data_IF_844870567267
#
_entry.id   IF_844870567267
#
_cell.length_a   1.000
_cell.length_b   1.000
_cell.length_c   1.000
_cell.angle_alpha   90.00
_cell.angle_beta   90.00
_cell.angle_gamma   90.00
#
_symmetry.space_group_name_H-M   'P 1'
#
loop_
_entity.id
_entity.type
_entity.pdbx_description
1 polymer ?
#
# COMPACT_ATOMS: atom_id res chain seq x y z
N UNK A 1 18.00 14.21 -10.98
CA UNK A 1 16.97 12.69 -11.09
C UNK A 1 17.71 11.86 -9.75
N UNK A 2 17.03 11.53 -8.73
CA UNK A 2 16.89 10.65 -7.93
C UNK A 2 17.50 9.18 -8.04
N UNK A 3 19.21 9.29 -7.56
CA UNK A 3 19.30 7.58 -7.59
C UNK A 3 18.27 7.27 -6.41
N UNK A 4 17.93 5.88 -6.47
CA UNK A 4 16.93 5.33 -5.50
C UNK A 4 17.98 4.80 -4.12
N UNK A 5 17.31 5.89 -3.34
CA UNK A 5 18.53 5.46 -1.69
C UNK A 5 17.39 4.40 -1.05
N UNK A 6 17.70 3.64 -1.15
CA UNK A 6 17.76 2.40 -0.31
C UNK A 6 18.47 2.93 0.68
N UNK A 7 18.14 3.28 2.04
CA UNK A 7 19.09 3.81 3.30
C UNK A 7 20.62 2.92 3.49
N UNK A 8 20.26 1.53 2.42
CA UNK A 8 21.15 0.82 2.40
C UNK A 8 22.51 0.77 1.27
N UNK A 9 21.95 1.53 0.66
CA UNK A 9 23.38 2.05 0.00
C UNK A 9 24.99 2.42 0.75
N UNK A 10 25.89 1.74 0.00
CA UNK A 10 26.83 1.72 1.09
C UNK A 10 27.59 3.28 1.51
N UNK A 11 27.06 3.63 2.42
CA UNK A 11 26.01 4.74 3.49
C UNK A 11 27.56 6.24 3.29
N UNK A 12 28.15 6.33 1.91
CA UNK A 12 28.87 7.31 1.99
C UNK A 12 28.15 8.06 0.74
N UNK A 13 28.23 7.31 0.09
CA UNK A 13 28.24 8.27 -1.82
C UNK A 13 26.72 9.43 -1.33
N UNK A 14 25.37 8.88 -1.10
CA UNK A 14 24.68 10.02 -1.10
C UNK A 14 24.97 11.06 0.21
N UNK A 15 25.51 10.61 0.83
CA UNK A 15 26.87 11.56 2.07
C UNK A 15 26.85 12.57 1.92
N UNK A 16 27.82 11.90 0.85
CA UNK A 16 29.18 12.77 0.19
C UNK A 16 28.54 13.62 -0.97
N UNK A 17 27.31 13.60 -1.91
CA UNK A 17 26.49 14.24 -2.76
C UNK A 17 25.88 14.77 -1.84
N UNK A 18 25.26 14.77 -0.80
CA UNK A 18 24.72 15.94 -0.41
C UNK A 18 25.80 17.31 0.02
N UNK A 19 26.55 16.16 1.20
CA UNK A 19 27.46 17.48 1.47
C UNK A 19 28.38 18.40 0.19
N UNK A 20 28.86 17.69 -1.17
CA UNK A 20 28.94 18.35 -1.69
C UNK A 20 27.94 19.17 -2.83
N UNK A 21 27.07 19.12 -2.26
CA UNK A 21 26.10 19.80 -2.89
C UNK A 21 25.64 21.25 -1.92
N UNK A 22 25.39 21.00 -1.03
CA UNK A 22 25.36 21.94 0.62
C UNK A 22 26.60 23.00 -0.07
N UNK A 23 27.79 22.70 0.09
CA UNK A 23 28.72 23.33 0.00
C UNK A 23 29.07 24.47 -1.47
N UNK A 24 27.92 24.11 -2.56
CA UNK A 24 28.62 24.78 -3.80
C UNK A 24 27.11 25.30 -4.73
N UNK A 25 26.17 24.89 -3.77
CA UNK A 25 24.47 25.05 -4.56
C UNK A 25 24.05 25.71 -3.47
N UNK A 26 23.23 26.27 -4.45
CA UNK A 26 21.60 26.78 -3.55
C UNK A 26 20.88 25.93 -3.13
N UNK A 27 19.54 25.63 -2.03
CA UNK A 27 19.20 24.85 -1.52
C UNK A 27 18.08 24.67 -2.94
N UNK A 28 18.08 23.10 -2.86
CA UNK A 28 16.89 22.84 -3.59
C UNK A 28 15.50 22.82 -3.59
N UNK A 29 14.60 23.11 -4.07
CA UNK A 29 13.05 23.30 -4.19
C UNK A 29 12.99 21.51 -3.23
N UNK A 30 13.28 20.36 -3.76
CA UNK A 30 12.79 19.27 -3.21
C UNK A 30 13.87 18.48 -3.22
N UNK A 31 13.83 17.45 -2.13
CA UNK A 31 14.66 16.48 -2.18
C UNK A 31 13.83 14.79 -2.72
N UNK A 32 14.05 13.83 -3.94
CA UNK A 32 13.66 12.66 -4.14
C UNK A 32 14.58 11.27 -3.87
N UNK A 33 13.15 10.35 -3.33
CA UNK A 33 14.04 9.16 -2.98
C UNK A 33 12.76 7.94 -3.53
N UNK A 34 13.23 6.98 -3.32
CA UNK A 34 12.42 5.55 -4.02
C UNK A 34 12.60 4.65 -2.53
N UNK A 35 11.17 3.97 -2.40
CA UNK A 35 11.45 2.95 -1.38
C UNK A 35 10.52 1.49 -2.18
N UNK A 36 11.29 0.65 -1.43
CA UNK A 36 11.03 -0.39 -1.84
C UNK A 36 11.10 -1.69 -0.68
N UNK A 37 10.66 -2.58 -0.13
CA UNK A 37 10.53 -3.24 0.89
C UNK A 37 11.83 -4.46 0.80
N UNK A 38 12.86 -4.25 -0.13
CA UNK A 38 14.35 -4.96 0.18
C UNK A 38 15.26 -4.64 0.34
N UNK A 39 16.24 -5.34 1.29
CA UNK A 39 17.90 -4.85 1.54
C UNK A 39 18.52 -5.38 1.07
N UNK A 40 19.51 -4.50 0.28
CA UNK A 40 20.46 -5.45 -0.20
C UNK A 40 21.59 -6.11 0.84
N UNK A 41 21.85 -7.27 1.29
CA UNK A 41 22.68 -7.51 1.92
C UNK A 41 23.95 -8.11 0.76
N UNK A 42 24.86 -7.41 1.77
CA UNK A 42 26.50 -7.39 0.97
C UNK A 42 26.79 -8.77 1.77
N UNK A 43 26.32 -10.09 0.98
CA UNK A 43 27.28 -11.46 1.67
C UNK A 43 28.32 -11.41 0.33
N UNK A 44 29.70 -10.83 0.84
CA UNK A 44 30.58 -11.13 -0.07
C UNK A 44 31.00 -12.86 -0.64
N UNK A 45 29.85 -13.37 -0.85
CA UNK A 45 29.99 -14.66 -1.49
C UNK A 45 31.03 -14.69 -2.48
N UNK A 46 32.47 -14.91 -2.51
CA UNK A 46 32.79 -15.37 -3.77
C UNK A 46 32.17 -17.25 -3.89
N UNK A 47 31.29 -17.25 -5.12
CA UNK A 47 31.36 -18.64 -5.34
C UNK A 47 31.68 -18.27 -6.99
N UNK A 48 32.51 -19.06 -7.01
CA UNK A 48 33.29 -19.44 -8.62
C UNK A 48 33.67 -17.96 -9.33
N UNK A 49 34.52 -17.22 -8.30
CA UNK A 49 34.70 -15.54 -8.80
C UNK A 49 33.87 -14.46 -9.21
N UNK A 50 32.56 -14.99 -8.89
CA UNK A 50 31.54 -13.93 -9.48
C UNK A 50 31.06 -13.72 -7.75
N UNK A 51 30.95 -11.98 -7.78
CA UNK A 51 30.37 -11.95 -6.46
C UNK A 51 28.34 -11.16 -6.64
N UNK A 52 27.87 -12.29 -5.92
CA UNK A 52 26.76 -11.83 -5.82
C UNK A 52 25.84 -11.17 -4.66
N UNK A 53 24.86 -10.33 -5.04
CA UNK A 53 24.37 -9.64 -4.06
C UNK A 53 22.83 -10.26 -3.78
N UNK A 54 22.43 -10.64 -2.64
CA UNK A 54 21.20 -11.32 -2.29
C UNK A 54 19.96 -9.99 -2.11
N UNK A 55 18.87 -10.04 -2.56
CA UNK A 55 17.90 -9.31 -2.42
C UNK A 55 17.26 -10.03 -1.00
N UNK A 56 17.14 -9.74 0.17
CA UNK A 56 16.04 -10.08 0.73
C UNK A 56 15.14 -9.21 1.33
N UNK A 57 13.81 -10.23 1.36
CA UNK A 57 12.88 -9.22 1.49
C UNK A 57 12.45 -8.96 3.09
N UNK A 58 12.70 -7.69 3.88
CA UNK A 58 12.41 -7.32 4.90
C UNK A 58 10.88 -7.78 5.59
N UNK A 59 11.30 -8.30 6.61
CA UNK A 59 10.31 -9.01 7.33
C UNK A 59 9.47 -8.21 8.10
N UNK A 60 9.72 -6.98 7.98
CA UNK A 60 9.13 -5.54 9.03
C UNK A 60 8.24 -4.94 7.38
N UNK A 61 7.15 -4.85 7.70
CA UNK A 61 5.87 -4.41 6.68
C UNK A 61 6.07 -2.41 6.83
N UNK A 62 6.52 -1.98 7.59
CA UNK A 62 6.70 -0.58 7.61
C UNK A 62 7.85 -0.12 7.14
N UNK A 63 8.60 -0.74 5.60
CA UNK A 63 10.04 0.05 4.98
C UNK A 63 9.83 1.39 4.49
N UNK A 64 8.73 2.12 4.16
CA UNK A 64 8.80 3.35 3.63
C UNK A 64 8.89 4.53 5.12
N UNK A 65 8.26 3.72 6.22
CA UNK A 65 8.90 5.01 7.63
C UNK A 65 10.01 4.68 7.74
N UNK A 66 10.64 3.44 7.75
CA UNK A 66 12.14 3.21 8.04
C UNK A 66 12.98 4.04 7.24
N UNK A 67 12.60 3.84 5.46
CA UNK A 67 13.33 4.66 4.78
C UNK A 67 13.39 6.48 5.18
N UNK A 68 12.18 6.84 5.14
CA UNK A 68 12.12 8.19 5.65
C UNK A 68 12.59 8.69 6.63
N UNK A 69 12.61 7.84 7.90
CA UNK A 69 13.68 7.88 9.04
C UNK A 69 15.01 7.78 8.94
N UNK A 70 15.42 6.94 8.44
CA UNK A 70 16.76 6.78 7.45
C UNK A 70 17.28 8.05 7.12
N UNK A 71 16.40 8.84 6.17
CA UNK A 71 16.73 9.54 5.32
C UNK A 71 16.49 11.16 6.01
N UNK A 72 16.10 11.37 7.06
CA UNK A 72 15.79 12.30 8.16
C UNK A 72 17.02 12.58 8.72
N UNK A 73 17.32 11.15 9.45
CA UNK A 73 18.34 11.27 10.25
C UNK A 73 20.15 11.23 9.49
N UNK A 74 19.84 11.08 7.98
CA UNK A 74 21.12 11.24 7.32
C UNK A 74 21.15 12.95 7.26
N UNK A 75 19.83 13.28 7.16
CA UNK A 75 19.96 15.11 6.59
C UNK A 75 20.67 15.88 7.79
N UNK A 76 19.90 15.63 9.07
CA UNK A 76 19.86 16.12 10.04
C UNK A 76 21.51 15.93 11.12
N UNK A 77 22.30 15.01 10.41
CA UNK A 77 23.87 14.48 10.29
C UNK A 77 25.04 15.34 9.67
N UNK A 78 24.38 15.92 8.80
CA UNK A 78 24.93 16.89 8.14
C UNK A 78 24.34 17.83 7.82
N UNK A 79 23.26 18.46 9.16
CA UNK A 79 23.26 19.51 9.05
C UNK A 79 22.84 20.17 8.00
N UNK A 80 22.08 19.34 6.63
CA UNK A 80 21.01 20.09 5.40
C UNK A 80 19.92 20.89 5.52
N UNK A 81 19.96 21.68 4.63
CA UNK A 81 18.72 22.91 5.23
C UNK A 81 17.39 22.09 5.02
N UNK A 82 16.46 22.73 6.12
CA UNK A 82 15.14 21.88 5.65
C UNK A 82 14.55 22.04 4.38
N UNK A 83 14.35 20.86 3.79
CA UNK A 83 13.63 20.63 2.32
C UNK A 83 12.85 19.81 2.07
N UNK A 84 11.95 20.32 1.13
CA UNK A 84 10.70 19.03 0.96
C UNK A 84 10.93 17.69 0.75
N UNK A 85 10.98 16.52 0.90
CA UNK A 85 10.94 15.53 0.49
C UNK A 85 10.31 14.42 -0.70
N UNK A 86 10.17 14.11 -1.60
CA UNK A 86 9.56 13.42 -2.72
C UNK A 86 9.96 12.00 -2.62
N UNK A 87 9.00 11.16 -2.30
CA UNK A 87 9.10 9.53 -2.53
C UNK A 87 7.78 9.26 -3.74
N UNK A 88 9.08 9.57 -4.89
CA UNK A 88 9.17 9.48 -6.72
C UNK A 88 8.66 8.28 -6.84
N UNK A 89 8.69 6.96 -6.51
CA UNK A 89 8.33 6.05 -6.55
C UNK A 89 8.63 4.97 -5.34
N UNK A 90 7.79 4.08 -5.14
CA UNK A 90 6.99 2.80 -4.84
C UNK A 90 6.15 1.96 -4.30
N UNK A 91 6.88 0.74 -4.20
CA UNK A 91 5.71 -0.48 -4.36
C UNK A 91 5.89 -1.54 -2.99
N UNK A 92 5.14 -2.29 -2.60
CA UNK A 92 5.19 -2.94 -2.05
C UNK A 92 5.94 -4.76 -2.13
N UNK A 93 6.15 -4.56 -3.39
CA UNK A 93 7.17 -5.60 -4.36
C UNK A 93 7.92 -5.20 -5.33
N UNK A 94 8.82 -5.49 -6.16
CA UNK A 94 9.46 -5.17 -7.21
C UNK A 94 9.24 -6.09 -8.33
N UNK A 95 8.47 -7.73 -7.76
CA UNK A 95 8.20 -8.41 -9.04
C UNK A 95 7.33 -7.92 -9.56
N UNK A 96 7.08 -8.56 -10.86
CA UNK A 96 5.98 -8.61 -11.75
C UNK A 96 5.26 -9.65 -12.55
N UNK A 97 5.79 -10.88 -11.49
CA UNK A 97 5.47 -12.05 -11.28
C UNK A 97 4.71 -12.54 -10.14
N UNK A 98 4.86 -11.72 -8.74
CA UNK A 98 3.77 -11.96 -7.48
C UNK A 98 2.82 -12.22 -7.58
N UNK A 99 1.70 -13.07 -7.30
CA UNK A 99 0.29 -13.10 -6.99
C UNK A 99 0.30 -12.38 -5.80
N UNK A 100 0.40 -11.90 -5.01
CA UNK A 100 0.15 -11.41 -4.05
C UNK A 100 -0.08 -9.74 -4.41
N UNK A 101 0.36 -9.54 -5.55
CA UNK A 101 0.29 -7.96 -6.46
C UNK A 101 -1.52 -7.99 -6.55
N UNK A 102 -2.41 -9.09 -7.05
CA UNK A 102 -3.28 -9.31 -7.10
C UNK A 102 -4.25 -9.24 -6.23
N UNK A 103 -3.83 -9.51 -4.83
CA UNK A 103 -4.41 -9.48 -3.74
C UNK A 103 -4.94 -8.39 -2.65
N UNK A 104 -5.81 -9.08 -1.93
CA UNK A 104 -6.53 -7.73 -0.60
C UNK A 104 -5.48 -7.28 0.30
N UNK A 105 -4.39 -8.20 0.05
CA UNK A 105 -3.33 -7.89 1.34
C UNK A 105 -2.31 -7.08 0.67
N UNK A 106 -2.02 -7.11 -0.22
CA UNK A 106 -1.29 -5.90 -1.54
C UNK A 106 -2.03 -4.18 -1.12
N UNK A 107 -3.59 -4.50 -1.33
CA UNK A 107 -3.97 -3.31 -0.73
C UNK A 107 -4.10 -2.97 0.45
N UNK A 108 -4.57 -3.49 1.51
CA UNK A 108 -3.83 -3.44 2.92
C UNK A 108 -2.38 -2.85 3.29
N UNK A 109 -1.15 -3.54 2.79
CA UNK A 109 -0.14 -2.82 2.94
C UNK A 109 0.05 -1.51 2.17
N UNK A 110 -0.61 -1.52 1.12
CA UNK A 110 -0.24 0.11 0.61
C UNK A 110 -0.86 0.90 0.95
N UNK A 111 -2.21 0.97 2.10
CA UNK A 111 -2.44 1.67 3.19
C UNK A 111 -1.88 1.97 4.02
N UNK A 112 -1.16 1.34 4.60
CA UNK A 112 -0.16 1.31 5.88
C UNK A 112 1.20 1.91 5.27
N UNK A 113 1.68 1.97 4.35
CA UNK A 113 2.74 2.33 3.90
C UNK A 113 2.17 4.13 3.44
N UNK A 114 1.07 4.15 3.52
CA UNK A 114 0.48 6.02 3.03
C UNK A 114 -0.12 6.86 4.74
N UNK A 115 -0.40 5.36 5.63
CA UNK A 115 -1.07 5.88 6.77
C UNK A 115 0.25 6.63 7.82
N UNK A 116 1.67 5.41 7.31
CA UNK A 116 3.09 5.95 7.80
C UNK A 116 3.05 7.21 7.51
N UNK A 117 3.17 7.26 5.88
CA UNK A 117 4.20 8.55 5.06
C UNK A 117 3.10 9.32 5.69
N UNK A 118 1.92 9.46 6.52
CA UNK A 118 1.34 10.94 6.36
C UNK A 118 2.00 12.39 7.04
N UNK A 119 1.74 13.01 7.02
CA UNK A 119 2.18 14.31 7.74
C UNK A 119 3.56 13.97 7.63
N UNK A 120 4.49 12.84 7.31
CA UNK A 120 5.87 13.18 6.40
C UNK A 120 6.86 13.16 5.51
N UNK A 121 5.56 13.39 4.27
CA UNK A 121 6.47 13.65 2.90
C UNK A 121 5.09 14.20 2.51
N UNK A 122 5.83 15.84 1.40
CA UNK A 122 4.77 16.08 0.80
C UNK A 122 4.36 15.68 -0.36
N UNK A 123 4.91 14.68 -0.91
CA UNK A 123 4.32 13.41 -2.20
C UNK A 123 5.33 12.25 -2.10
N UNK A 124 4.20 11.46 -2.39
CA UNK A 124 4.50 10.22 -2.66
C UNK A 124 3.72 9.55 -3.94
N UNK A 125 4.08 8.64 -4.82
CA UNK A 125 3.92 8.29 -5.58
C UNK A 125 4.06 7.13 -6.21
N UNK A 126 3.00 6.68 -6.65
CA UNK A 126 2.99 4.98 -6.30
C UNK A 126 3.18 4.35 -7.74
N UNK A 127 4.18 3.47 -8.21
CA UNK A 127 4.41 2.68 -9.42
C UNK A 127 3.95 1.36 -9.12
N UNK A 128 3.38 0.72 -10.74
CA UNK A 128 2.50 1.86 -11.94
C UNK A 128 0.82 1.96 -11.63
N UNK A 129 0.65 2.42 -12.74
CA UNK A 129 -0.86 2.48 -12.61
C UNK A 129 -1.68 1.39 -13.41
N UNK A 130 -1.09 0.34 -14.18
CA UNK A 130 -1.44 -0.67 -15.20
C UNK A 130 -0.06 -1.47 -15.18
N UNK A 131 -0.77 -2.86 -15.35
CA UNK A 131 -0.28 -4.36 -15.37
C UNK A 131 0.30 -3.81 -16.71
N UNK A 132 1.54 -3.59 -16.87
CA UNK A 132 2.01 -3.56 -18.88
C UNK A 132 3.19 -3.68 -18.93
N UNK A 133 3.80 -4.11 -19.75
CA UNK A 133 5.09 -4.00 -20.27
C UNK A 133 5.41 -5.35 -20.96
N UNK A 134 6.56 -6.18 -20.46
CA UNK A 134 7.27 -7.00 -21.33
C UNK A 134 6.40 -8.45 -21.00
N UNK A 135 5.76 -8.06 -19.68
CA UNK A 135 4.84 -9.70 -19.30
C UNK A 135 3.41 -9.91 -19.98
N UNK A 136 2.99 -8.50 -20.70
CA UNK A 136 1.45 -8.74 -21.10
C UNK A 136 1.90 -9.20 -22.90
N UNK A 137 3.19 -9.17 -23.26
CA UNK A 137 3.17 -10.37 -24.37
C UNK A 137 3.85 -11.56 -24.11
N UNK A 138 3.89 -12.38 -23.00
CA UNK A 138 4.39 -13.76 -22.74
C UNK A 138 3.00 -13.74 -21.57
N UNK A 139 2.14 -13.67 -21.39
CA UNK A 139 1.27 -14.30 -20.95
C UNK A 139 -0.37 -13.75 -21.34
N UNK A 140 -1.20 -14.67 -21.45
CA UNK A 140 -2.67 -14.44 -21.91
C UNK A 140 -3.65 -14.59 -20.78
N UNK A 141 -2.69 -14.53 -19.10
CA UNK A 141 -3.30 -14.48 -18.35
C UNK A 141 -4.18 -13.29 -17.72
N UNK A 142 -5.29 -13.40 -17.26
CA UNK A 142 -5.98 -11.75 -16.62
C UNK A 142 -5.18 -11.37 -15.59
N UNK A 143 -4.81 -12.01 -14.75
CA UNK A 143 -3.65 -11.84 -13.71
C UNK A 143 -2.66 -12.67 -13.88
N UNK A 144 -1.55 -12.15 -13.65
CA UNK A 144 0.36 -12.60 -13.41
C UNK A 144 1.09 -12.05 -12.84
N UNK A 145 0.14 -11.06 -11.81
CA UNK A 145 0.47 -10.97 -10.15
C UNK A 145 1.92 -9.65 -10.34
N UNK A 146 1.18 -8.88 -11.28
CA UNK A 146 2.19 -7.49 -11.84
C UNK A 146 1.83 -6.16 -10.78
N UNK A 147 2.74 -5.26 -11.09
CA UNK A 147 2.26 -4.59 -9.59
C UNK A 147 1.48 -3.45 -10.11
N UNK A 148 0.53 -3.18 -11.06
CA UNK A 148 -0.20 -2.36 -11.57
C UNK A 148 -1.83 -2.11 -10.62
N UNK A 149 -2.20 -1.00 -10.70
CA UNK A 149 -3.56 -0.91 -9.95
C UNK A 149 -4.35 -1.85 -10.95
N UNK A 150 -4.30 -1.49 -12.09
CA UNK A 150 -5.54 -2.47 -13.31
C UNK A 150 -4.58 -3.29 -14.21
N UNK A 151 -5.04 -4.53 -14.02
CA UNK A 151 -4.88 -5.37 -15.44
C UNK A 151 -4.64 -4.98 -16.60
N UNK A 152 -3.98 -5.03 -17.43
CA UNK A 152 -3.85 -5.06 -18.52
C UNK A 152 -4.95 -5.29 -19.95
N UNK A 153 -6.49 -5.90 -19.31
CA UNK A 153 -7.66 -5.98 -19.66
C UNK A 153 -8.35 -4.86 -19.05
N UNK A 154 -7.53 -4.14 -18.02
CA UNK A 154 -8.61 -2.94 -17.69
C UNK A 154 -9.61 -3.48 -16.38
N UNK A 155 -9.42 -4.50 -15.81
CA UNK A 155 -10.03 -4.81 -14.42
C UNK A 155 -9.49 -4.33 -13.06
N UNK A 156 -10.40 -3.84 -12.48
CA UNK A 156 -9.56 -3.22 -11.09
C UNK A 156 -9.03 -4.02 -10.05
N UNK A 157 -8.05 -4.10 -9.75
CA UNK A 157 -7.65 -4.84 -8.35
C UNK A 157 -8.05 -4.31 -7.38
N UNK A 158 -7.65 -5.03 -5.92
CA UNK A 158 -7.67 -4.50 -4.81
C UNK A 158 -6.94 -3.17 -4.49
N UNK A 159 -5.71 -3.49 -5.12
CA UNK A 159 -4.78 -2.50 -4.98
C UNK A 159 -5.36 -1.02 -5.59
N UNK A 160 -6.57 -0.98 -6.55
CA UNK A 160 -6.59 0.64 -6.97
C UNK A 160 -7.63 1.28 -5.74
N UNK A 161 -8.64 0.34 -5.72
CA UNK A 161 -9.80 0.80 -4.26
C UNK A 161 -8.50 1.03 -2.79
N UNK A 162 -7.65 0.92 -2.84
CA UNK A 162 -6.97 1.65 -1.84
C UNK A 162 -6.22 2.95 -2.35
N UNK A 163 -6.12 3.54 -3.42
CA UNK A 163 -5.52 4.23 -4.27
C UNK A 163 -6.62 5.70 -3.78
N UNK A 164 -8.05 4.82 -4.53
CA UNK A 164 -9.87 5.12 -4.96
C UNK A 164 -9.83 6.09 -3.48
N UNK A 165 -9.96 5.06 -2.31
CA UNK A 165 -10.73 5.32 -0.80
C UNK A 165 -9.11 6.08 0.14
N UNK A 166 -8.72 6.04 -0.54
CA UNK A 166 -7.33 7.57 0.21
C UNK A 166 -7.88 8.47 -0.69
N UNK A 167 -7.96 8.66 -2.28
CA UNK A 167 -8.63 10.25 -2.86
C UNK A 167 -9.17 10.57 -2.28
N UNK A 168 -10.26 9.76 -1.80
CA UNK A 168 -12.05 10.00 -1.04
C UNK A 168 -11.96 10.71 0.18
N UNK A 169 -10.53 10.44 0.86
CA UNK A 169 -10.37 11.21 2.30
C UNK A 169 -9.66 12.99 2.40
N UNK A 170 -10.48 13.64 3.88
CA UNK A 170 -10.49 14.68 4.01
C UNK A 170 -9.57 15.96 3.72
N UNK A 171 -9.34 16.53 3.69
CA UNK A 171 -7.70 17.83 3.80
C UNK A 171 -7.49 17.66 5.42
N UNK A 172 -8.04 17.51 6.17
CA UNK A 172 -8.29 17.84 7.49
C UNK A 172 -7.65 16.58 8.27
N UNK A 173 -6.70 16.18 8.62
CA UNK A 173 -6.42 14.83 9.78
C UNK A 173 -6.82 15.09 11.02
N UNK A 174 -7.61 14.09 11.56
CA UNK A 174 -8.54 13.58 12.58
C UNK A 174 -7.54 12.92 13.59
N UNK A 175 -7.25 12.27 13.12
CA UNK A 175 -6.30 11.19 13.83
C UNK A 175 -5.58 9.87 12.93
N UNK A 176 -4.81 9.28 12.92
CA UNK A 176 -4.33 7.93 12.69
C UNK A 176 -3.72 6.94 13.55
N UNK A 177 -3.78 5.73 13.28
CA UNK A 177 -3.26 4.95 14.01
C UNK A 177 -2.78 3.42 13.23
N UNK A 178 -2.39 2.42 13.90
CA UNK A 178 -1.98 1.33 13.15
C UNK A 178 -2.28 0.76 12.05
N UNK A 179 -4.18 0.42 12.49
CA UNK A 179 -5.02 0.26 11.07
C UNK A 179 -5.82 1.37 10.65
N UNK A 180 -5.91 2.21 10.59
CA UNK A 180 -6.29 3.39 10.22
C UNK A 180 -6.03 4.71 10.10
N UNK A 181 -6.62 5.80 9.26
CA UNK A 181 -6.67 6.91 9.70
C UNK A 181 -8.36 7.99 8.98
N UNK A 182 -7.82 8.98 9.74
CA UNK A 182 -9.44 10.09 9.96
C UNK A 182 -9.29 10.99 9.70
N UNK A 183 -10.17 11.44 8.66
CA UNK A 183 -9.85 12.84 7.79
C UNK A 183 -11.25 13.16 8.42
N UNK A 184 -11.76 14.99 8.12
CA UNK A 184 -12.80 15.65 7.84
C UNK A 184 -12.43 16.60 6.45
N UNK A 185 -13.68 16.40 5.68
CA UNK A 185 -14.16 17.60 4.82
C UNK A 185 -15.34 18.67 5.10
N UNK A 186 -15.15 20.18 5.28
CA UNK A 186 -16.14 21.05 5.38
C UNK A 186 -17.21 20.99 6.70
N UNK A 187 -15.95 20.48 8.06
CA UNK A 187 -16.80 20.26 9.32
C UNK A 187 -17.57 19.68 9.26
N UNK A 188 -18.60 18.85 8.85
CA UNK A 188 -19.44 17.90 8.75
C UNK A 188 -19.74 16.17 8.05
N UNK A 189 -18.51 16.48 7.37
CA UNK A 189 -18.28 15.61 7.05
C UNK A 189 -17.05 14.56 7.66
N UNK A 190 -17.21 13.05 8.07
CA UNK A 190 -16.41 12.75 8.90
C UNK A 190 -15.49 11.19 7.41
N UNK A 191 -14.15 11.00 7.05
CA UNK A 191 -13.89 9.84 6.51
C UNK A 191 -13.28 8.94 7.18
N UNK A 192 -13.01 7.87 7.51
CA UNK A 192 -12.26 7.12 8.14
C UNK A 192 -12.09 5.64 6.92
N UNK A 193 -10.41 5.64 6.96
CA UNK A 193 -10.17 4.62 5.88
C UNK A 193 -9.46 3.69 7.13
N UNK A 194 -9.94 2.29 6.94
CA UNK A 194 -9.60 1.44 8.33
C UNK A 194 -9.00 0.03 7.24
N UNK A 195 -8.19 -0.53 7.83
CA UNK A 195 -7.52 -2.11 6.97
C UNK A 195 -7.00 -2.78 8.38
N UNK A 196 -6.83 -4.12 7.78
CA UNK A 196 -6.15 -5.37 8.66
C UNK A 196 -5.16 -5.88 7.58
N UNK A 197 -4.01 -5.06 7.60
CA UNK A 197 -2.78 -5.56 7.35
C UNK A 197 -2.02 -6.51 8.17
N UNK A 198 -1.69 -7.69 7.16
CA UNK A 198 -0.80 -8.88 8.06
C UNK A 198 0.13 -9.15 7.79
N UNK A 199 1.16 -9.22 8.74
CA UNK A 199 2.64 -9.71 8.44
C UNK A 199 2.79 -10.81 8.10
N UNK A 200 3.88 -10.96 7.41
CA UNK A 200 4.19 -11.78 6.60
C UNK A 200 4.79 -12.76 7.31
N UNK A 201 4.75 -14.01 7.31
CA UNK A 201 5.36 -14.98 7.51
C UNK A 201 6.70 -15.33 7.44
N UNK A 202 7.55 -15.91 8.10
CA UNK A 202 9.14 -16.02 7.71
C UNK A 202 9.06 -16.91 6.69
N UNK A 203 8.43 -17.94 6.10
CA UNK A 203 8.52 -19.13 5.19
C UNK A 203 8.02 -18.17 3.82
N UNK A 204 7.00 -16.92 3.64
CA UNK A 204 7.03 -16.38 2.69
C UNK A 204 8.32 -15.61 2.56
N UNK A 205 9.04 -15.03 3.83
CA UNK A 205 10.46 -14.15 3.06
C UNK A 205 11.57 -15.24 2.33
N UNK A 206 11.54 -16.27 3.04
CA UNK A 206 12.42 -17.72 2.04
C UNK A 206 11.58 -18.15 0.85
N UNK A 207 10.53 -17.91 0.31
CA UNK A 207 10.35 -18.35 -0.62
C UNK A 207 10.62 -17.31 -2.40
N UNK A 208 10.97 -17.76 -3.28
CA UNK A 208 11.07 -16.94 -4.22
C UNK A 208 9.96 -15.84 -5.27
N UNK A 209 9.16 -14.93 -4.31
CA UNK A 209 8.25 -13.80 -5.01
C UNK A 209 7.70 -14.51 -6.25
N UNK A 210 8.41 -15.18 -7.28
CA UNK A 210 7.36 -15.68 -9.17
C UNK A 210 7.30 -17.08 -8.60
N UNK A 211 7.35 -17.87 -6.86
CA UNK A 211 6.63 -19.17 -7.25
C UNK A 211 5.50 -19.34 -6.07
N UNK A 212 4.92 -18.07 -5.53
CA UNK A 212 3.80 -17.74 -4.96
C UNK A 212 2.72 -18.32 -5.75
N UNK A 213 1.70 -19.58 -5.49
CA UNK A 213 0.51 -19.84 -5.84
C UNK A 213 -0.48 -18.90 -5.21
N UNK A 214 -1.62 -19.02 -6.14
CA UNK A 214 -3.08 -18.16 -5.44
C UNK A 214 -3.54 -19.20 -3.73
N UNK A 215 -3.17 -20.67 -3.86
CA UNK A 215 -3.77 -21.27 -3.30
C UNK A 215 -2.72 -21.51 -1.81
N UNK A 216 -1.74 -20.82 -1.81
CA UNK A 216 -0.80 -20.59 -0.86
C UNK A 216 -1.09 -19.06 -0.28
N UNK A 217 -1.57 -17.94 -0.82
CA UNK A 217 -2.24 -16.83 0.02
C UNK A 217 -2.19 -16.60 1.40
N UNK A 218 -3.51 -17.53 1.60
CA UNK A 218 -4.25 -17.42 3.18
C UNK A 218 -2.92 -17.71 3.97
N UNK A 219 -1.54 -18.75 3.82
CA UNK A 219 -0.62 -19.17 4.61
C UNK A 219 0.11 -18.36 4.34
N UNK A 220 0.71 -17.13 3.72
CA UNK A 220 1.85 -16.25 3.68
C UNK A 220 1.87 -15.29 4.96
N UNK A 221 0.84 -15.72 5.90
CA UNK A 221 0.96 -14.67 6.92
C UNK A 221 1.07 -15.28 7.91
N UNK A 222 1.44 -14.49 8.69
CA UNK A 222 1.93 -15.01 10.50
C UNK A 222 0.41 -15.39 11.18
N UNK A 223 -0.66 -14.59 11.15
CA UNK A 223 -2.02 -14.96 11.26
C UNK A 223 -3.16 -14.64 10.38
N UNK A 224 -4.19 -14.76 10.48
CA UNK A 224 -5.40 -14.20 9.87
C UNK A 224 -6.72 -13.90 11.02
N UNK A 225 -5.98 -12.90 11.69
CA UNK A 225 -7.48 -12.78 13.23
C UNK A 225 -8.09 -11.81 12.24
N UNK A 226 -9.09 -11.34 12.93
CA UNK A 226 -9.84 -10.37 12.48
C UNK A 226 -9.69 -9.31 13.16
N UNK A 227 -9.25 -8.04 13.25
CA UNK A 227 -9.47 -6.67 13.83
C UNK A 227 -10.93 -6.17 14.26
N UNK A 228 -10.75 -5.74 15.10
CA UNK A 228 -12.09 -4.86 15.80
C UNK A 228 -11.03 -3.74 16.32
N UNK A 229 -11.97 -2.72 15.34
CA UNK A 229 -11.90 -1.39 15.78
C UNK A 229 -12.71 -0.73 16.45
N UNK A 230 -12.75 0.30 17.45
CA UNK A 230 -14.07 0.91 18.50
C UNK A 230 -13.53 2.10 17.70
N UNK A 231 -14.64 3.08 17.57
CA UNK A 231 -14.56 4.91 16.53
C UNK A 231 -15.55 5.13 18.42
N UNK A 232 -14.57 5.97 18.56
CA UNK A 232 -15.44 7.73 19.45
C UNK A 232 -15.37 8.81 19.17
N UNK A 233 -16.40 9.02 17.97
CA UNK A 233 -16.26 10.76 17.36
C UNK A 233 -16.95 11.50 19.07
N UNK A 234 -15.98 12.77 19.22
CA UNK A 234 -16.68 13.24 19.58
C UNK A 234 -16.74 14.29 18.93
N UNK A 235 -17.65 15.66 19.53
CA UNK A 235 -18.17 16.94 18.95
C UNK A 235 -19.72 16.90 17.70
N UNK A 236 -19.78 15.58 18.04
CA UNK A 236 -20.83 15.26 16.91
C UNK A 236 -21.93 16.16 16.87
N UNK A 237 -22.79 16.71 15.92
CA UNK A 237 -24.09 17.33 15.89
C UNK A 237 -24.75 16.23 16.36
N UNK A 238 -26.02 16.67 17.03
CA UNK A 238 -27.21 15.73 17.33
C UNK A 238 -27.74 15.29 16.48
N UNK A 239 -27.96 14.15 16.51
CA UNK A 239 -29.39 13.62 15.79
C UNK A 239 -28.72 12.47 14.43
N UNK A 240 -29.07 11.92 13.54
CA UNK A 240 -29.33 11.09 13.52
C UNK A 240 -28.34 11.15 12.20
N UNK A 241 -27.17 10.42 12.16
CA UNK A 241 -25.96 10.26 11.06
C UNK A 241 -26.24 9.17 9.77
N UNK A 242 -26.14 9.53 8.63
CA UNK A 242 -25.65 8.29 7.64
C UNK A 242 -24.30 8.25 7.62
N UNK A 243 -24.41 7.08 7.67
CA UNK A 243 -23.04 6.35 7.43
C UNK A 243 -23.15 5.20 6.57
N UNK A 244 -22.05 5.69 5.30
CA UNK A 244 -22.16 5.07 4.39
C UNK A 244 -20.32 4.07 4.59
N UNK A 245 -20.60 2.98 4.28
CA UNK A 245 -19.30 1.86 4.06
C UNK A 245 -19.10 1.26 2.69
N UNK A 246 -17.43 1.73 2.24
CA UNK A 246 -17.10 0.93 1.61
C UNK A 246 -15.88 -0.54 1.79
N UNK A 247 -16.47 -1.42 1.56
CA UNK A 247 -15.56 -2.70 1.64
C UNK A 247 -14.82 -3.61 0.95
N UNK A 248 -13.82 -3.83 0.60
CA UNK A 248 -12.51 -4.28 -0.21
C UNK A 248 -12.61 -5.38 0.29
N UNK A 249 -12.54 -6.69 0.61
CA UNK A 249 -12.08 -8.24 1.20
C UNK A 249 -12.23 -9.52 0.36
N UNK A 250 -11.81 -10.57 0.45
CA UNK A 250 -11.85 -11.81 -0.28
C UNK A 250 -13.32 -12.13 -0.73
N UNK A 251 -14.26 -11.46 0.00
CA UNK A 251 -15.55 -11.43 -0.71
C UNK A 251 -16.27 -10.67 -1.24
N UNK A 252 -15.91 -9.51 -1.85
CA UNK A 252 -16.19 -8.75 -2.59
C UNK A 252 -14.81 -7.38 -3.13
N UNK A 253 -15.10 -6.84 -4.49
CA UNK A 253 -13.89 -5.75 -4.80
C UNK A 253 -12.85 -6.44 -5.01
N UNK A 254 -12.71 -8.36 -5.67
CA UNK A 254 -11.21 -8.77 -5.19
C UNK A 254 -11.39 -9.51 -6.60
N UNK A 255 -10.54 -9.20 -7.60
CA UNK A 255 -10.85 -9.83 -8.79
C UNK A 255 -10.00 -11.39 -9.08
N UNK A 256 -8.92 -11.35 -7.78
CA UNK A 256 -8.04 -12.86 -7.72
C UNK A 256 -9.65 -14.39 -7.32
N UNK A 257 -10.40 -13.43 -6.19
CA UNK A 257 -11.23 -14.47 -6.26
C UNK A 257 -12.61 -14.37 -6.89
N UNK A 258 -12.61 -13.61 -7.64
CA UNK A 258 -14.12 -13.75 -8.95
C UNK A 258 -13.11 -14.62 -9.87
N UNK A 259 -11.82 -14.34 -10.26
CA UNK A 259 -11.64 -15.27 -11.52
C UNK A 259 -11.52 -16.69 -10.86
N UNK A 260 -10.92 -16.67 -9.50
CA UNK A 260 -11.03 -18.58 -9.34
C UNK A 260 -12.51 -18.91 -9.39
N UNK A 261 -13.60 -18.10 -9.44
CA UNK A 261 -14.65 -18.95 -9.41
C UNK A 261 -14.29 -18.80 -11.03
N UNK A 262 -14.15 -18.10 -12.23
CA UNK A 262 -14.22 -18.30 -13.71
C UNK A 262 -13.16 -19.80 -13.62
N UNK A 263 -12.42 -20.60 -12.67
CA UNK A 263 -11.55 -21.75 -12.47
C UNK A 263 -10.25 -21.66 -12.74
N UNK A 264 -9.59 -19.94 -12.67
CA UNK A 264 -8.42 -19.64 -12.87
C UNK A 264 -8.14 -19.65 -14.83
N UNK A 265 -9.24 -19.70 -15.47
CA UNK A 265 -8.97 -19.74 -17.02
C UNK A 265 -7.71 -18.76 -17.43
N UNK A 266 -6.91 -19.09 -18.28
CA UNK A 266 -5.94 -18.19 -18.59
C UNK A 266 -6.17 -17.13 -19.94
N UNK A 267 -7.38 -18.37 -20.94
CA UNK A 267 -8.25 -17.59 -21.27
C UNK A 267 -9.42 -17.06 -21.63
N UNK A 268 -9.48 -15.97 -21.06
CA UNK A 268 -11.33 -15.04 -20.73
C UNK A 268 -11.72 -14.70 -21.89
N UNK A 269 -12.70 -15.26 -22.16
CA UNK A 269 -13.53 -14.27 -23.80
C UNK A 269 -13.84 -12.99 -22.90
N UNK A 270 -14.47 -12.32 -23.84
CA UNK A 270 -14.83 -10.61 -23.73
C UNK A 270 -16.17 -10.38 -22.75
N UNK A 271 -16.66 -11.37 -22.90
CA UNK A 271 -17.98 -11.29 -21.66
C UNK A 271 -17.17 -12.29 -20.65
N UNK A 272 -16.71 -12.63 -20.13
CA UNK A 272 -16.09 -12.98 -18.76
C UNK A 272 -15.35 -11.61 -18.16
N UNK A 273 -14.42 -11.09 -19.21
CA UNK A 273 -13.28 -9.87 -18.93
C UNK A 273 -14.89 -8.89 -18.55
N UNK A 274 -15.77 -8.55 -19.29
CA UNK A 274 -16.63 -7.55 -19.15
C UNK A 274 -17.43 -7.79 -17.64
N UNK A 275 -17.87 -8.81 -17.73
CA UNK A 275 -18.24 -10.05 -15.93
C UNK A 275 -17.09 -9.32 -14.68
N UNK A 276 -16.01 -9.37 -14.95
CA UNK A 276 -15.37 -9.44 -14.03
C UNK A 276 -14.73 -7.97 -13.84
N UNK A 277 -15.43 -6.70 -14.61
CA UNK A 277 -15.10 -5.41 -14.55
C UNK A 277 -16.81 -5.03 -13.74
N UNK A 278 -17.39 -5.84 -13.35
CA UNK A 278 -18.25 -5.30 -13.05
C UNK A 278 -19.00 -5.57 -11.58
N UNK A 279 -18.19 -6.72 -11.35
CA UNK A 279 -18.27 -8.09 -10.38
C UNK A 279 -17.00 -7.10 -8.89
N UNK A 280 -15.99 -6.97 -9.62
CA UNK A 280 -15.11 -6.87 -8.79
C UNK A 280 -14.93 -5.14 -8.47
N UNK A 281 -16.37 -5.35 -7.83
CA UNK A 281 -16.61 -3.72 -7.07
C UNK A 281 -16.15 -3.67 -5.05
N UNK A 282 -16.29 -2.75 -4.90
CA UNK A 282 -16.29 -2.45 -3.38
C UNK A 282 -17.49 -2.91 -3.10
N UNK A 283 -17.80 -3.34 -2.10
CA UNK A 283 -19.55 -3.88 -1.29
C UNK A 283 -20.09 -2.63 -0.43
N UNK A 284 -20.89 -1.54 -1.29
CA UNK A 284 -21.38 -0.43 -0.46
C UNK A 284 -22.40 -1.06 0.86
N UNK A 285 -22.22 -0.69 1.94
CA UNK A 285 -23.47 -0.90 2.76
C UNK A 285 -23.88 0.60 3.83
N UNK A 286 -25.07 1.20 3.59
CA UNK A 286 -25.81 2.34 4.33
C UNK A 286 -26.64 1.90 5.69
N UNK A 287 -26.22 2.42 6.98
CA UNK A 287 -26.54 2.45 7.96
C UNK A 287 -26.90 4.20 8.44
N UNK A 288 -27.58 3.87 9.66
CA UNK A 288 -27.89 4.91 10.38
C UNK A 288 -28.30 5.00 11.91
N UNK A 289 -27.07 6.43 12.36
CA UNK A 289 -26.33 6.16 14.01
C UNK A 289 -27.35 7.30 14.98
N UNK A 290 -27.80 7.14 15.62
CA UNK A 290 -27.62 8.50 16.15
C UNK A 290 -26.57 8.73 17.34
N UNK A 291 -26.38 10.05 17.71
CA UNK A 291 -25.65 10.74 18.40
C UNK A 291 -26.25 10.65 19.66
N UNK A 292 -25.33 10.58 20.63
CA UNK A 292 -25.46 10.37 22.15
C UNK A 292 -24.98 11.44 22.72
N UNK A 293 -25.14 12.36 23.98
CA UNK A 293 -24.50 13.62 23.83
C UNK A 293 -23.36 14.37 23.04
N UNK A 294 -23.80 14.43 22.48
CA UNK A 294 -22.50 15.05 21.05
C UNK A 294 -21.12 13.71 20.40
N UNK A 295 -21.39 12.07 20.78
CA UNK A 295 -20.87 11.21 20.91
C UNK A 295 -21.26 10.32 19.81
N UNK A 296 -20.83 9.96 18.35
CA UNK A 296 -21.24 9.04 17.76
C UNK A 296 -19.95 7.56 17.78
N UNK A 297 -20.48 6.66 18.67
CA UNK A 297 -20.30 5.13 18.70
C UNK A 297 -20.37 4.21 17.69
N UNK A 298 -19.29 3.38 16.84
CA UNK A 298 -19.65 2.33 16.50
C UNK A 298 -18.29 1.45 16.41
N UNK A 299 -18.70 0.35 16.31
CA UNK A 299 -17.73 -1.03 16.09
C UNK A 299 -17.50 -1.26 14.58
N UNK A 300 -16.13 -1.47 13.86
CA UNK A 300 -15.76 -2.23 12.94
C UNK A 300 -14.84 -3.22 12.72
N UNK A 301 -15.34 -3.87 12.50
CA UNK A 301 -14.53 -5.43 12.79
C UNK A 301 -14.49 -5.85 10.63
N UNK A 302 -12.92 -5.86 10.68
CA UNK A 302 -12.64 -6.17 9.73
C UNK A 302 -11.53 -7.36 9.52
N UNK A 303 -12.02 -8.42 8.40
CA UNK A 303 -11.48 -9.52 8.01
C UNK A 303 -10.03 -9.82 7.78
N UNK A 304 -9.12 -10.73 8.09
CA UNK A 304 -7.90 -10.93 7.25
C UNK A 304 -7.75 -9.96 6.34
N UNK A 305 -6.62 -9.31 5.92
CA UNK A 305 -6.40 -8.31 4.62
C UNK A 305 -7.54 -7.05 4.22
N UNK A 306 -8.70 -7.25 4.47
CA UNK A 306 -9.80 -6.50 4.23
C UNK A 306 -9.43 -5.25 4.65
N UNK A 307 -10.44 -4.18 3.70
CA UNK A 307 -10.33 -2.88 4.06
C UNK A 307 -11.84 -2.03 4.05
N UNK A 308 -12.26 -0.88 4.26
CA UNK A 308 -13.02 -0.39 4.71
C UNK A 308 -12.85 1.32 4.59
N UNK A 309 -13.73 1.80 3.82
CA UNK A 309 -13.60 3.59 4.24
C UNK A 309 -14.97 3.58 4.32
N UNK A 310 -15.39 4.54 5.38
CA UNK A 310 -16.31 4.69 6.03
C UNK A 310 -16.72 6.31 5.99
N UNK A 311 -17.83 6.88 5.33
CA UNK A 311 -17.89 8.09 5.63
C UNK A 311 -19.28 8.79 6.43
N UNK A 312 -19.22 9.59 6.98
CA UNK A 312 -19.97 9.84 8.03
C UNK A 312 -20.75 11.32 7.51
N UNK A 313 -21.91 11.28 6.98
CA UNK A 313 -23.06 12.33 6.85
C UNK A 313 -23.67 13.06 7.75
#
# INVERSE_FOLDING_TARGET
>A
GGSGLNATMPGNVLREQLCWWKDRYDRPDFLTFMSYPYQVERQEEQVAGKQYSLLSIESDTHFVKQDIDAYHALLDSIEYPATPIWLTEWNTSLSERNIYNDSCAKACHMLMQMVDATEELDQMNYSSISDWTVQYFDSTSPLIGATGLITKDGILKPAYYAMEFWGWMGERLIGKGQHYIATSQHRETIQILAFNAKQFSYSYNMKAENSLEVKELPFIFKNNDKLKLQFELKNMREGKHKICMYRVSESCGNVLAEWGKLGYSKELMRSEISYLKQICIPRMEVRYMQTKKDILEFELVLESNEMAFVQIL
#
